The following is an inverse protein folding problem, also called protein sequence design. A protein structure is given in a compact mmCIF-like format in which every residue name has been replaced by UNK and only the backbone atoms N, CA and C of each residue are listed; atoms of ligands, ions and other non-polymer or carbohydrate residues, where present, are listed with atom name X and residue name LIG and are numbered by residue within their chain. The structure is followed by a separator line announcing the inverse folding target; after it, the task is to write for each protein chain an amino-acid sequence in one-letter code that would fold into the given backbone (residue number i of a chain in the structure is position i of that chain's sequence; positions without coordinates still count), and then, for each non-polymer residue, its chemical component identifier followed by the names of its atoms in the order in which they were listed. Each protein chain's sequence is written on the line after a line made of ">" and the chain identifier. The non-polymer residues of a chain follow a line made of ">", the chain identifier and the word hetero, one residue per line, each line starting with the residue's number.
data_IF_869191679443
#
_entry.id   IF_869191679443
#
_cell.length_a   1.000
_cell.length_b   1.000
_cell.length_c   1.000
_cell.angle_alpha   90.00
_cell.angle_beta   90.00
_cell.angle_gamma   90.00
#
_symmetry.space_group_name_H-M   'P 1'
#
loop_
_entity.id
_entity.type
_entity.pdbx_description
1 polymer ?
#
# COMPACT_ATOMS: atom_id res chain seq x y z
N UNK A 1 24.23 -44.34 -25.39
CA UNK A 1 24.92 -44.47 -24.13
C UNK A 1 24.54 -44.05 -23.00
N UNK A 2 24.42 -44.64 -21.85
CA UNK A 2 24.19 -44.43 -20.47
C UNK A 2 23.19 -43.16 -19.82
N UNK A 3 21.89 -43.17 -19.50
CA UNK A 3 21.45 -42.22 -17.96
C UNK A 3 22.38 -42.37 -16.89
N UNK A 4 22.05 -41.46 -16.49
CA UNK A 4 22.62 -41.08 -14.68
C UNK A 4 21.34 -40.19 -14.11
N UNK A 5 21.24 -40.55 -13.14
CA UNK A 5 20.21 -40.73 -11.99
C UNK A 5 21.05 -39.69 -10.60
N UNK A 6 20.50 -38.55 -10.40
CA UNK A 6 20.64 -38.39 -9.05
C UNK A 6 20.93 -39.02 -8.17
N UNK A 7 21.43 -39.40 -8.01
CA UNK A 7 22.09 -40.33 -6.55
C UNK A 7 21.93 -39.46 -4.87
N UNK A 8 20.71 -39.32 -4.13
CA UNK A 8 20.85 -39.08 -2.61
C UNK A 8 22.24 -39.55 -2.27
N UNK A 9 22.80 -37.90 -2.09
CA UNK A 9 23.79 -37.64 -0.70
C UNK A 9 23.18 -38.50 0.70
N UNK A 10 23.94 -39.75 1.26
CA UNK A 10 23.88 -39.94 2.75
C UNK A 10 24.32 -39.21 3.17
N UNK A 11 23.59 -38.11 4.17
CA UNK A 11 24.65 -37.43 5.83
C UNK A 11 24.88 -38.28 6.72
N UNK A 12 26.48 -38.27 6.31
CA UNK A 12 27.21 -38.98 6.88
C UNK A 12 27.17 -38.55 8.60
N UNK A 13 26.23 -38.48 9.31
CA UNK A 13 26.74 -37.97 11.12
C UNK A 13 27.76 -38.96 11.48
N UNK A 14 29.24 -37.72 11.29
CA UNK A 14 30.64 -38.11 12.02
C UNK A 14 30.13 -37.97 13.47
N UNK A 15 30.13 -39.19 14.15
CA UNK A 15 29.99 -39.10 15.73
C UNK A 15 31.52 -38.88 15.69
N UNK A 16 31.44 -37.78 16.82
CA UNK A 16 32.67 -37.13 17.33
C UNK A 16 33.22 -38.35 17.20
N UNK A 17 35.10 -38.19 17.22
CA UNK A 17 35.79 -39.49 18.15
C UNK A 17 36.13 -39.31 19.64
N UNK A 18 36.08 -40.25 19.95
CA UNK A 18 35.51 -40.75 21.13
C UNK A 18 36.78 -40.41 21.97
N UNK A 19 36.82 -39.37 22.70
CA UNK A 19 38.13 -39.29 23.10
C UNK A 19 38.71 -40.56 23.82
N UNK A 20 40.45 -40.62 23.49
CA UNK A 20 41.15 -41.61 24.42
C UNK A 20 40.78 -41.36 26.14
N UNK A 21 39.82 -42.26 26.82
CA UNK A 21 39.58 -42.46 28.23
C UNK A 21 40.97 -42.28 29.07
N UNK A 22 41.85 -41.00 29.69
CA UNK A 22 43.11 -41.09 29.71
C UNK A 22 43.05 -42.16 31.21
N UNK A 23 43.68 -43.37 31.17
CA UNK A 23 43.28 -43.98 32.72
C UNK A 23 44.32 -43.21 33.58
N UNK A 24 43.58 -42.97 34.61
CA UNK A 24 43.97 -42.34 35.51
C UNK A 24 45.09 -43.30 36.66
N UNK A 25 46.32 -42.59 36.62
CA UNK A 25 47.27 -43.04 37.26
C UNK A 25 46.95 -44.13 38.58
N UNK A 26 47.11 -45.17 38.74
CA UNK A 26 47.23 -45.92 40.15
C UNK A 26 47.08 -44.86 41.56
N UNK A 27 48.38 -44.02 41.14
CA UNK A 27 48.42 -43.14 42.28
C UNK A 27 47.72 -41.98 41.82
N UNK A 28 46.70 -41.45 41.19
CA UNK A 28 45.59 -40.68 41.28
C UNK A 28 44.34 -40.73 42.50
N UNK A 29 43.99 -41.94 42.29
CA UNK A 29 43.25 -42.55 43.55
C UNK A 29 43.76 -42.54 45.07
N UNK A 30 44.92 -42.84 45.36
CA UNK A 30 45.43 -42.79 46.35
C UNK A 30 45.68 -41.44 47.01
N UNK A 31 46.07 -39.99 45.78
CA UNK A 31 46.31 -38.56 46.34
C UNK A 31 44.59 -38.35 46.50
N UNK A 32 43.57 -38.83 45.39
CA UNK A 32 42.77 -37.97 45.88
C UNK A 32 41.81 -38.43 46.96
N UNK A 33 41.98 -39.95 47.62
CA UNK A 33 41.97 -40.26 49.13
C UNK A 33 42.26 -39.64 50.12
N UNK A 34 43.97 -39.36 49.81
CA UNK A 34 44.50 -38.45 50.74
C UNK A 34 43.62 -36.96 50.90
N UNK A 35 43.81 -36.12 49.78
CA UNK A 35 43.13 -34.94 49.53
C UNK A 35 41.78 -35.08 50.59
N UNK A 36 40.89 -36.19 49.97
CA UNK A 36 39.90 -35.97 51.02
C UNK A 36 39.72 -36.31 52.48
N UNK A 37 40.96 -37.18 52.96
CA UNK A 37 41.26 -37.14 54.22
C UNK A 37 41.46 -35.98 54.67
N UNK A 38 42.49 -35.23 54.08
CA UNK A 38 42.48 -34.14 54.92
C UNK A 38 41.65 -32.85 55.18
N UNK A 39 40.84 -32.95 53.57
CA UNK A 39 39.73 -31.77 53.66
C UNK A 39 38.28 -32.14 55.01
N UNK A 40 37.90 -33.58 55.17
CA UNK A 40 37.25 -34.16 56.54
C UNK A 40 37.96 -33.93 57.72
N UNK A 41 39.48 -34.29 57.64
CA UNK A 41 39.89 -33.86 58.57
C UNK A 41 40.09 -32.40 59.46
N UNK A 42 39.70 -31.15 58.16
CA UNK A 42 39.78 -29.70 58.34
C UNK A 42 38.09 -29.31 58.34
N UNK A 43 36.80 -30.14 58.36
CA UNK A 43 35.81 -30.06 58.06
C UNK A 43 34.82 -30.78 58.25
N UNK A 44 35.23 -30.85 59.86
CA UNK A 44 34.41 -32.24 60.32
C UNK A 44 32.11 -32.10 59.95
N UNK A 45 32.22 -33.17 59.23
CA UNK A 45 30.30 -33.12 59.14
C UNK A 45 30.57 -32.88 57.66
N UNK A 46 31.08 -32.79 56.20
CA UNK A 46 31.23 -33.23 55.27
C UNK A 46 30.94 -34.47 54.12
N UNK A 47 30.92 -35.42 55.04
CA UNK A 47 30.28 -36.90 54.97
C UNK A 47 29.00 -37.04 55.18
N UNK A 48 28.29 -35.94 55.83
CA UNK A 48 26.86 -36.77 56.65
C UNK A 48 25.26 -35.74 56.17
N UNK A 49 25.59 -35.22 55.11
CA UNK A 49 24.76 -35.06 54.30
C UNK A 49 24.60 -35.91 52.97
N UNK A 50 23.24 -36.74 53.58
CA UNK A 50 22.62 -37.53 52.48
C UNK A 50 22.52 -37.01 51.53
N UNK A 51 23.06 -36.56 50.13
CA UNK A 51 22.50 -36.26 49.14
C UNK A 51 22.17 -36.90 47.79
N UNK A 52 21.30 -37.97 48.78
CA UNK A 52 20.53 -39.33 48.13
C UNK A 52 18.76 -38.34 47.87
N UNK A 53 18.66 -37.79 48.75
CA UNK A 53 16.96 -36.79 48.42
C UNK A 53 16.78 -35.60 47.94
N UNK A 54 18.06 -35.23 48.13
CA UNK A 54 17.63 -33.56 47.11
C UNK A 54 18.44 -34.03 45.63
N UNK A 55 19.21 -34.66 45.50
CA UNK A 55 19.90 -34.64 44.25
C UNK A 55 18.93 -35.73 43.47
N UNK A 56 17.90 -36.51 44.10
CA UNK A 56 17.36 -37.20 43.12
C UNK A 56 15.62 -36.39 42.72
N UNK A 57 15.76 -35.31 43.15
CA UNK A 57 14.78 -34.26 43.25
C UNK A 57 14.88 -33.32 42.24
N UNK A 58 16.55 -33.02 42.09
CA UNK A 58 16.94 -32.40 41.02
C UNK A 58 17.33 -32.81 39.51
N UNK A 59 17.51 -34.56 39.68
CA UNK A 59 18.08 -34.82 39.00
C UNK A 59 16.24 -35.58 37.86
N UNK A 60 15.44 -35.99 38.67
CA UNK A 60 14.05 -35.74 38.24
C UNK A 60 13.53 -34.33 37.78
N UNK A 61 13.58 -32.94 38.15
CA UNK A 61 13.47 -31.60 37.83
C UNK A 61 14.01 -31.49 36.72
N UNK A 62 15.56 -31.86 36.24
CA UNK A 62 16.27 -32.09 35.16
C UNK A 62 15.53 -32.55 33.82
N UNK A 63 15.23 -34.12 34.41
CA UNK A 63 14.67 -34.94 33.50
C UNK A 63 13.34 -34.22 32.82
N UNK A 64 12.59 -33.43 33.98
CA UNK A 64 11.09 -33.30 33.40
C UNK A 64 11.39 -31.60 32.53
N UNK A 65 12.71 -31.08 32.71
CA UNK A 65 13.05 -29.82 31.95
C UNK A 65 13.79 -30.68 30.27
N UNK A 66 13.90 -31.15 30.15
CA UNK A 66 14.31 -32.11 29.66
C UNK A 66 13.51 -32.26 28.13
N UNK A 67 12.83 -33.27 29.28
CA UNK A 67 11.09 -33.38 28.16
C UNK A 67 10.14 -32.62 27.82
N UNK A 68 10.33 -31.07 28.71
CA UNK A 68 9.96 -30.06 27.97
C UNK A 68 10.34 -29.13 26.66
N UNK A 69 11.63 -29.39 26.74
CA UNK A 69 12.51 -29.14 26.02
C UNK A 69 12.28 -29.70 24.48
N UNK A 70 12.40 -31.25 24.53
CA UNK A 70 11.98 -32.08 23.36
C UNK A 70 10.34 -31.75 23.48
N UNK A 71 9.71 -31.87 23.75
CA UNK A 71 8.08 -31.33 23.52
C UNK A 71 8.09 -30.00 22.81
N UNK A 72 8.95 -28.71 23.35
CA UNK A 72 8.71 -27.88 23.13
C UNK A 72 9.82 -28.03 21.38
N UNK A 73 10.28 -28.52 21.15
CA UNK A 73 11.18 -28.65 19.83
C UNK A 73 10.67 -29.74 18.76
N UNK A 74 9.67 -30.61 19.63
CA UNK A 74 9.00 -31.25 18.40
C UNK A 74 7.64 -30.60 18.03
N UNK A 75 7.11 -29.62 18.95
CA UNK A 75 6.02 -29.18 19.11
C UNK A 75 5.85 -27.44 18.15
N UNK A 76 7.41 -27.36 18.11
CA UNK A 76 8.02 -26.28 16.97
C UNK A 76 8.33 -26.47 15.67
N UNK A 77 8.50 -27.89 15.57
CA UNK A 77 8.64 -28.40 14.55
C UNK A 77 7.31 -28.75 13.70
N UNK A 78 6.55 -29.38 14.12
CA UNK A 78 5.60 -29.63 13.95
C UNK A 78 4.31 -28.36 13.21
N UNK A 79 4.57 -27.57 13.99
CA UNK A 79 4.12 -26.19 13.63
C UNK A 79 4.74 -25.52 12.47
N UNK A 80 6.13 -25.58 12.23
CA UNK A 80 7.02 -25.58 11.34
C UNK A 80 6.36 -25.90 10.13
N UNK A 81 5.91 -27.84 10.08
CA UNK A 81 5.50 -27.90 8.92
C UNK A 81 3.94 -27.82 8.60
N UNK A 82 3.09 -28.07 10.04
CA UNK A 82 1.83 -27.19 9.50
C UNK A 82 1.53 -25.37 8.59
N UNK A 83 2.84 -24.62 9.17
CA UNK A 83 3.03 -23.39 8.53
C UNK A 83 3.03 -23.65 7.01
N UNK A 84 4.20 -24.65 6.80
CA UNK A 84 4.78 -24.97 5.29
C UNK A 84 3.59 -25.53 4.37
N UNK A 85 2.62 -26.11 5.02
CA UNK A 85 1.47 -26.42 4.24
C UNK A 85 0.11 -25.90 4.28
N UNK A 86 0.31 -24.42 4.67
CA UNK A 86 -1.24 -23.35 4.82
C UNK A 86 -1.65 -23.27 3.30
N UNK A 87 -2.32 -23.56 3.05
CA UNK A 87 -3.56 -23.13 1.53
C UNK A 87 -4.24 -22.33 1.62
N UNK A 88 -4.39 -21.80 0.80
CA UNK A 88 -5.09 -20.35 0.38
C UNK A 88 -6.58 -20.45 0.71
N UNK A 89 -6.98 -21.59 1.00
CA UNK A 89 -8.39 -22.24 1.75
C UNK A 89 -7.90 -21.88 2.97
N UNK A 90 -7.24 -22.53 3.83
CA UNK A 90 -6.93 -22.04 5.39
C UNK A 90 -7.20 -20.80 5.84
N UNK A 91 -7.33 -19.34 4.90
CA UNK A 91 -6.84 -18.32 4.99
C UNK A 91 -8.18 -17.05 4.26
N UNK A 92 -8.77 -17.98 3.36
CA UNK A 92 -9.83 -17.16 2.32
C UNK A 92 -11.30 -18.49 2.68
N UNK A 93 -12.03 -17.56 2.78
CA UNK A 93 -13.68 -18.09 2.97
C UNK A 93 -13.69 -18.71 1.65
N UNK A 94 -14.74 -19.70 1.62
CA UNK A 94 -15.36 -20.53 0.58
C UNK A 94 -15.33 -19.80 -0.95
N UNK A 95 -16.04 -19.08 -0.72
CA UNK A 95 -17.10 -17.74 -1.32
C UNK A 95 -16.12 -16.90 -1.94
N UNK A 96 -14.86 -16.05 -1.82
CA UNK A 96 -13.71 -15.77 -2.03
C UNK A 96 -12.74 -16.51 -3.25
N UNK A 97 -12.55 -17.83 -2.51
CA UNK A 97 -11.38 -18.74 -2.88
C UNK A 97 -12.20 -19.34 -4.40
N UNK A 98 -13.90 -19.46 -4.54
CA UNK A 98 -14.03 -20.04 -5.67
C UNK A 98 -14.12 -18.75 -6.84
N UNK A 99 -14.17 -17.13 -6.14
CA UNK A 99 -14.38 -16.19 -7.04
C UNK A 99 -12.85 -16.14 -7.61
N UNK A 100 -11.84 -16.39 -6.91
CA UNK A 100 -10.64 -16.00 -7.10
C UNK A 100 -10.16 -17.03 -8.05
N UNK A 101 -10.96 -18.67 -8.21
CA UNK A 101 -10.48 -19.52 -9.28
C UNK A 101 -11.25 -19.08 -10.20
N UNK A 102 -12.61 -18.20 -10.41
CA UNK A 102 -12.95 -18.40 -11.46
C UNK A 102 -12.02 -16.94 -12.09
N UNK A 103 -11.92 -16.11 -11.37
CA UNK A 103 -10.50 -14.92 -12.41
C UNK A 103 -9.43 -15.41 -12.36
N UNK A 104 -9.00 -16.10 -12.50
CA UNK A 104 -8.28 -17.11 -12.24
C UNK A 104 -7.72 -17.95 -13.66
N UNK A 105 -9.36 -18.29 -13.43
CA UNK A 105 -9.69 -19.55 -14.62
C UNK A 105 -9.38 -21.16 -14.39
N UNK A 106 -8.99 -21.18 -13.28
CA UNK A 106 -8.50 -22.45 -12.37
C UNK A 106 -9.49 -23.49 -12.23
N UNK A 107 -9.52 -24.48 -12.25
CA UNK A 107 -10.31 -25.57 -11.43
C UNK A 107 -10.07 -26.24 -10.12
N UNK A 108 -8.81 -26.15 -9.86
CA UNK A 108 -9.03 -26.67 -8.43
C UNK A 108 -8.06 -25.55 -8.05
N UNK A 109 -7.31 -25.38 -6.58
CA UNK A 109 -6.88 -24.65 -5.95
C UNK A 109 -4.73 -24.20 -6.08
N UNK A 110 -4.66 -26.00 -6.28
CA UNK A 110 -3.28 -25.78 -6.60
C UNK A 110 -2.63 -25.40 -7.68
N UNK A 111 -3.94 -24.90 -8.60
CA UNK A 111 -3.25 -24.42 -10.21
C UNK A 111 -3.80 -22.41 -9.56
N UNK A 112 -3.66 -22.02 -8.77
CA UNK A 112 -3.27 -20.42 -8.41
C UNK A 112 -2.20 -20.21 -8.76
N UNK A 113 -2.30 -19.27 -8.99
CA UNK A 113 -0.93 -18.44 -8.85
C UNK A 113 -0.31 -18.65 -7.72
N UNK A 114 1.09 -19.04 -7.56
CA UNK A 114 2.18 -18.64 -6.39
C UNK A 114 1.96 -17.79 -5.74
N UNK A 115 2.02 -16.56 -5.72
CA UNK A 115 1.26 -15.57 -5.08
C UNK A 115 0.18 -15.85 -4.01
N UNK A 116 -0.41 -16.74 -4.00
CA UNK A 116 -1.74 -16.75 -2.98
C UNK A 116 -1.24 -17.95 -2.22
N UNK A 117 -0.05 -19.00 -2.42
CA UNK A 117 0.37 -20.02 -1.40
C UNK A 117 1.30 -19.40 -1.06
N UNK A 118 2.23 -18.24 -1.15
CA UNK A 118 2.64 -17.66 -0.44
C UNK A 118 2.26 -16.56 0.23
N UNK A 119 1.16 -15.68 0.22
CA UNK A 119 -0.02 -15.04 1.07
C UNK A 119 -0.63 -16.00 2.56
N UNK A 120 -0.66 -17.16 1.58
CA UNK A 120 -1.28 -17.90 2.91
C UNK A 120 -0.40 -18.17 3.75
N UNK A 121 0.96 -18.73 3.66
CA UNK A 121 2.27 -18.67 4.22
C UNK A 121 2.37 -17.12 5.23
N UNK A 122 2.29 -16.05 4.53
CA UNK A 122 2.76 -14.87 5.10
C UNK A 122 2.16 -14.41 6.61
N UNK A 123 2.92 -13.81 7.24
CA UNK A 123 2.16 -13.12 8.37
C UNK A 123 1.02 -12.09 8.28
N UNK A 124 -0.10 -12.08 8.18
CA UNK A 124 -0.86 -10.69 8.31
C UNK A 124 -0.41 -9.44 8.01
N UNK A 125 0.33 -9.36 9.31
CA UNK A 125 1.45 -7.86 9.18
C UNK A 125 2.60 -7.69 7.56
N UNK A 126 2.33 -9.09 6.73
CA UNK A 126 3.66 -8.74 5.82
C UNK A 126 3.25 -8.96 4.54
N UNK A 127 1.75 -9.09 4.46
CA UNK A 127 1.05 -10.00 3.11
C UNK A 127 1.39 -8.24 1.91
N UNK A 128 1.62 -7.08 2.84
CA UNK A 128 1.59 -6.41 1.62
C UNK A 128 3.17 -6.22 0.77
N UNK A 129 3.77 -6.37 2.13
CA UNK A 129 5.78 -6.56 1.34
C UNK A 129 5.58 -7.88 0.84
N UNK A 130 4.68 -9.16 0.82
CA UNK A 130 4.87 -10.02 0.15
C UNK A 130 4.11 -9.89 -1.59
N UNK A 131 3.28 -8.85 -1.73
CA UNK A 131 2.35 -8.65 -3.02
C UNK A 131 3.58 -7.47 -3.56
N UNK A 132 4.09 -6.66 -2.75
CA UNK A 132 5.49 -5.77 -3.38
C UNK A 132 6.70 -6.56 -3.75
N UNK A 133 6.79 -7.91 -3.50
CA UNK A 133 8.01 -8.28 -3.71
C UNK A 133 7.27 -9.08 -5.03
N UNK A 134 6.04 -9.83 -5.44
CA UNK A 134 5.76 -10.50 -6.36
C UNK A 134 5.72 -9.16 -7.65
N UNK A 135 5.63 -8.39 -7.37
CA UNK A 135 5.53 -6.87 -8.07
C UNK A 135 6.56 -6.47 -9.29
N UNK A 136 7.78 -6.59 -7.50
CA UNK A 136 8.97 -6.18 -8.02
C UNK A 136 9.58 -7.37 -9.10
N UNK A 137 9.39 -8.50 -8.77
CA UNK A 137 10.04 -9.32 -9.66
C UNK A 137 9.29 -9.82 -11.29
N UNK A 138 7.92 -9.48 -10.71
CA UNK A 138 7.54 -9.07 -12.40
C UNK A 138 7.71 -7.30 -13.52
N UNK A 139 7.94 -6.48 -12.64
CA UNK A 139 8.60 -5.03 -13.35
C UNK A 139 10.12 -6.08 -13.55
N UNK A 140 11.21 -6.30 -13.10
CA UNK A 140 12.15 -6.79 -13.42
C UNK A 140 11.97 -7.71 -14.56
N UNK A 141 11.53 -8.70 -14.11
CA UNK A 141 11.16 -10.21 -15.68
C UNK A 141 10.87 -9.20 -16.59
N UNK A 142 9.97 -8.61 -16.86
CA UNK A 142 9.34 -7.62 -18.03
C UNK A 142 10.01 -6.68 -18.37
N UNK A 143 11.28 -6.28 -17.87
CA UNK A 143 12.35 -5.43 -18.11
C UNK A 143 11.63 -3.83 -18.14
N UNK A 144 10.76 -3.86 -17.10
CA UNK A 144 10.18 -2.79 -17.14
C UNK A 144 10.81 -1.56 -16.36
N UNK A 145 11.76 -1.63 -15.14
CA UNK A 145 12.41 -0.94 -14.00
C UNK A 145 11.77 -0.17 -13.49
N UNK A 146 12.57 0.14 -12.39
CA UNK A 146 12.05 1.11 -11.13
C UNK A 146 11.10 0.21 -9.88
N UNK A 147 10.10 1.40 -9.25
CA UNK A 147 9.82 1.12 -7.87
C UNK A 147 8.61 1.16 -8.50
N UNK A 148 7.70 0.28 -7.34
CA UNK A 148 5.95 0.23 -7.15
C UNK A 148 5.87 0.34 -5.85
N UNK A 149 5.84 1.29 -5.35
CA UNK A 149 5.32 0.81 -3.34
C UNK A 149 3.63 0.76 -3.49
N UNK A 150 3.31 -0.33 -3.34
CA UNK A 150 1.88 -0.80 -3.21
C UNK A 150 1.23 0.18 -2.00
N UNK A 151 -0.10 1.12 -2.64
CA UNK A 151 -0.58 1.30 -1.26
C UNK A 151 -1.66 0.42 -0.40
N UNK A 152 -1.45 0.60 0.67
CA UNK A 152 -2.01 0.16 1.83
C UNK A 152 -3.71 -0.33 1.62
N UNK A 153 -4.61 0.80 0.81
CA UNK A 153 -5.35 0.37 0.12
C UNK A 153 -5.53 -0.30 -1.15
N UNK A 154 -4.07 -0.30 -2.42
CA UNK A 154 -4.43 -1.48 -3.10
C UNK A 154 -4.08 -2.57 -2.25
N UNK A 155 -3.65 -2.70 -1.64
CA UNK A 155 -2.62 -4.10 -1.32
C UNK A 155 -4.59 -4.57 -0.28
N UNK A 156 -5.11 -4.38 0.56
CA UNK A 156 -6.44 -4.16 0.93
C UNK A 156 -7.12 -4.80 -0.17
N UNK A 157 -7.79 -3.83 -1.15
CA UNK A 157 -8.51 -4.45 -2.04
C UNK A 157 -8.25 -5.43 -2.84
N UNK A 158 -6.71 -5.96 -3.14
CA UNK A 158 -6.09 -7.13 -4.23
C UNK A 158 -6.60 -8.49 -3.11
N UNK A 159 -6.36 -8.14 -1.77
CA UNK A 159 -6.43 -9.28 -1.16
C UNK A 159 -7.88 -9.89 -0.38
N UNK A 160 -8.62 -8.89 -0.24
CA UNK A 160 -10.06 -8.90 -0.02
C UNK A 160 -10.93 -9.28 -1.20
N UNK A 161 -10.32 -9.30 -2.60
CA UNK A 161 -10.79 -10.13 -3.65
C UNK A 161 -11.64 -8.70 -4.49
N UNK A 162 -11.61 -7.32 -3.90
CA UNK A 162 -12.59 -5.99 -4.45
C UNK A 162 -11.92 -5.72 -5.26
N UNK A 163 -11.35 -6.08 -6.22
CA UNK A 163 -10.69 -5.89 -7.69
C UNK A 163 -12.36 -5.05 -8.94
N UNK A 164 -12.93 -5.81 -8.92
CA UNK A 164 -14.24 -4.91 -9.63
C UNK A 164 -14.85 -4.19 -8.68
N UNK A 165 -15.36 -2.90 -10.38
CA UNK A 165 -15.59 -1.71 -9.38
C UNK A 165 -17.19 -2.33 -9.12
N UNK A 166 -18.05 -1.64 -8.29
CA UNK A 166 -19.47 -1.55 -7.82
C UNK A 166 -20.19 -0.56 -8.94
N UNK A 167 -19.21 0.24 -9.09
CA UNK A 167 -19.99 1.35 -9.94
C UNK A 167 -18.57 2.13 -10.73
N UNK A 168 -18.75 1.77 -12.07
CA UNK A 168 -17.72 1.90 -13.23
C UNK A 168 -18.02 3.72 -13.25
N UNK A 169 -18.92 4.67 -13.01
CA UNK A 169 -18.56 5.78 -12.33
C UNK A 169 -17.99 6.36 -11.25
N UNK A 170 -17.75 5.36 -10.34
CA UNK A 170 -16.45 5.67 -9.77
C UNK A 170 -15.47 5.52 -9.43
N UNK A 171 -14.30 6.01 -10.08
CA UNK A 171 -12.58 5.60 -10.45
C UNK A 171 -12.41 5.01 -9.74
N UNK A 172 -12.17 5.23 -8.13
CA UNK A 172 -11.96 5.13 -6.81
C UNK A 172 -12.41 3.38 -6.28
N UNK A 173 -13.26 2.89 -6.65
CA UNK A 173 -13.82 1.84 -7.11
C UNK A 173 -13.31 0.64 -7.09
N UNK A 174 -12.94 -0.78 -6.47
CA UNK A 174 -12.53 -1.77 -7.35
C UNK A 174 -10.67 -1.15 -7.32
N UNK A 175 -10.23 -2.15 -7.74
CA UNK A 175 -8.61 -1.88 -8.58
C UNK A 175 -8.38 -1.54 -9.84
N UNK A 176 -8.07 -0.49 -10.14
CA UNK A 176 -8.40 0.22 -11.41
C UNK A 176 -6.45 0.96 -11.92
N UNK A 177 -6.58 1.50 -13.42
CA UNK A 177 -5.49 1.79 -13.19
C UNK A 177 -4.90 3.23 -12.44
N UNK A 178 -6.36 4.06 -12.05
CA UNK A 178 -5.99 4.87 -11.42
C UNK A 178 -5.57 4.91 -10.32
N UNK A 179 -5.69 3.90 -9.33
CA UNK A 179 -5.26 3.32 -8.09
C UNK A 179 -3.62 2.89 -8.50
N UNK A 180 -2.84 2.69 -9.33
CA UNK A 180 -1.49 2.68 -9.33
C UNK A 180 -0.72 3.28 -8.93
N UNK A 181 -1.08 4.41 -8.44
CA UNK A 181 -0.44 5.37 -7.49
C UNK A 181 -0.02 6.34 -8.50
N UNK A 182 0.64 7.67 -8.09
CA UNK A 182 1.19 8.92 -8.86
C UNK A 182 2.74 8.33 -9.63
N UNK A 183 3.01 8.60 -10.47
CA UNK A 183 4.19 8.41 -11.38
C UNK A 183 4.81 9.48 -10.90
N UNK A 184 6.34 9.49 -11.31
CA UNK A 184 7.42 10.35 -10.53
C UNK A 184 8.00 9.87 -9.15
N UNK A 185 9.19 10.38 -9.13
CA UNK A 185 10.10 9.97 -8.03
C UNK A 185 9.39 10.39 -6.65
N UNK A 186 8.91 11.72 -6.55
CA UNK A 186 8.06 12.49 -5.50
C UNK A 186 7.08 11.79 -4.74
N UNK A 187 6.47 10.97 -6.20
CA UNK A 187 5.43 10.62 -5.52
C UNK A 187 5.67 9.17 -5.00
N UNK A 188 6.88 8.51 -5.59
CA UNK A 188 7.06 6.90 -4.72
C UNK A 188 7.37 7.63 -3.96
N UNK A 189 8.33 8.37 -3.51
CA UNK A 189 8.88 8.74 -1.90
C UNK A 189 7.44 9.41 -0.70
N UNK A 190 7.04 9.63 -1.11
CA UNK A 190 5.34 9.73 -0.10
C UNK A 190 4.74 9.11 0.05
N UNK A 191 4.78 7.77 -1.08
CA UNK A 191 3.94 6.41 -1.18
C UNK A 191 4.80 5.88 0.21
N UNK A 192 6.51 5.28 -0.42
CA UNK A 192 7.11 4.96 0.65
C UNK A 192 7.09 5.24 1.93
N UNK A 193 7.04 6.99 2.69
CA UNK A 193 6.74 7.70 3.97
C UNK A 193 5.67 7.19 4.26
N UNK A 194 4.24 6.84 3.59
CA UNK A 194 2.63 6.61 4.10
C UNK A 194 3.09 5.01 4.36
N UNK A 195 3.82 4.04 3.99
CA UNK A 195 4.10 2.53 4.04
C UNK A 195 4.82 2.79 5.03
N UNK A 196 5.91 3.59 5.67
CA UNK A 196 6.57 3.21 6.43
C UNK A 196 5.94 3.14 8.14
N UNK A 197 5.09 4.45 7.22
CA UNK A 197 4.10 4.97 9.06
C UNK A 197 3.48 4.14 9.03
N UNK A 198 2.65 3.23 7.96
CA UNK A 198 1.65 1.88 8.16
C UNK A 198 2.13 1.06 8.76
N UNK A 199 3.52 0.31 8.62
CA UNK A 199 4.44 -0.52 8.62
C UNK A 199 4.23 -0.46 10.70
N UNK A 200 5.14 0.52 10.93
CA UNK A 200 5.11 1.24 12.19
C UNK A 200 4.50 1.08 13.16
N UNK A 201 2.88 1.46 12.76
CA UNK A 201 1.35 1.70 13.72
C UNK A 201 0.86 -0.10 13.35
N UNK A 202 1.47 -0.33 12.24
CA UNK A 202 0.81 -2.28 12.47
C UNK A 202 1.85 -3.25 12.82
N UNK A 203 2.93 -2.92 12.91
CA UNK A 203 4.21 -3.62 13.61
C UNK A 203 4.15 -3.69 15.19
N UNK A 204 3.36 -3.09 16.08
CA UNK A 204 3.12 -3.06 17.07
C UNK A 204 4.30 -2.43 18.16
N UNK A 205 5.35 -1.42 17.24
CA UNK A 205 5.94 -1.13 17.76
C UNK A 205 5.92 0.04 18.73
N UNK A 206 5.14 1.10 18.13
CA UNK A 206 4.40 2.26 18.34
C UNK A 206 3.00 2.67 18.73
N UNK A 207 2.54 3.11 19.71
CA UNK A 207 1.31 3.74 19.80
C UNK A 207 1.07 4.34 18.84
N UNK A 208 -0.43 4.44 17.98
CA UNK A 208 -0.38 5.19 17.11
C UNK A 208 -1.01 7.01 17.66
N UNK A 209 -1.15 7.76 16.86
CA UNK A 209 -1.11 8.77 17.06
C UNK A 209 -2.27 9.41 16.23
N UNK A 210 -3.44 9.70 16.89
CA UNK A 210 -4.36 10.59 16.10
C UNK A 210 -3.95 11.01 14.59
N UNK A 211 -2.62 11.38 14.87
CA UNK A 211 -2.50 12.15 13.56
C UNK A 211 -2.01 11.34 12.63
N UNK A 212 -1.58 10.03 12.76
CA UNK A 212 -0.78 8.81 11.92
C UNK A 212 -1.93 7.87 11.77
N UNK A 213 -3.10 7.96 12.49
CA UNK A 213 -4.18 7.16 11.87
C UNK A 213 -5.02 8.06 10.96
N UNK A 214 -5.36 9.42 11.35
CA UNK A 214 -5.56 10.60 10.22
C UNK A 214 -4.64 10.52 8.62
N UNK A 215 -3.67 10.04 8.28
CA UNK A 215 -2.96 9.96 7.31
C UNK A 215 -3.03 8.90 6.65
N UNK A 216 -3.15 7.96 7.53
CA UNK A 216 -3.57 6.79 7.07
C UNK A 216 -5.20 6.10 6.34
N UNK A 217 -6.23 6.95 7.17
CA UNK A 217 -7.52 7.00 6.27
C UNK A 217 -7.79 7.74 5.54
N UNK A 218 -7.17 8.44 5.19
CA UNK A 218 -7.61 9.56 3.55
C UNK A 218 -6.90 8.66 2.63
N UNK A 219 -8.00 7.84 2.74
CA UNK A 219 -8.09 6.96 1.18
C UNK A 219 -8.71 7.72 -0.21
N UNK A 220 -8.77 8.96 0.15
CA UNK A 220 -8.75 9.95 -1.05
C UNK A 220 -7.07 10.56 -1.87
N UNK A 221 -6.24 9.95 -1.33
CA UNK A 221 -5.06 9.61 -1.95
C UNK A 221 -4.40 9.08 -2.98
N UNK A 222 -5.35 7.48 -2.85
CA UNK A 222 -5.06 6.53 -3.82
C UNK A 222 -5.66 6.82 -5.10
N UNK A 223 -6.43 7.50 -5.56
CA UNK A 223 -6.77 8.08 -7.11
C UNK A 223 -6.01 9.52 -7.32
N UNK A 224 -5.86 8.83 -8.82
CA UNK A 224 -4.77 9.89 -9.73
C UNK A 224 -4.75 9.31 -11.10
N UNK A 225 -4.91 10.90 -11.80
CA UNK A 225 -4.82 10.48 -13.01
C UNK A 225 -3.62 10.22 -13.48
N UNK A 226 -3.72 10.03 -15.07
CA UNK A 226 -2.36 10.22 -15.93
C UNK A 226 -2.28 11.71 -16.58
N UNK A 227 -0.78 12.20 -16.18
CA UNK A 227 -0.80 13.81 -16.37
C UNK A 227 -0.81 13.89 -18.02
N UNK A 228 -0.25 12.60 -18.80
CA UNK A 228 0.73 12.63 -19.76
C UNK A 228 0.13 11.35 -20.51
N UNK A 229 1.23 10.67 -21.63
CA UNK A 229 1.37 9.38 -22.15
C UNK A 229 2.59 8.88 -21.54
N UNK A 230 3.42 9.31 -20.94
CA UNK A 230 4.92 8.82 -20.03
C UNK A 230 3.86 8.31 -18.77
N UNK A 231 3.42 9.43 -17.82
CA UNK A 231 2.44 9.02 -17.23
C UNK A 231 1.82 7.87 -17.30
N UNK A 232 0.91 8.15 -18.53
CA UNK A 232 0.08 6.58 -18.58
C UNK A 232 1.10 5.14 -18.78
N UNK A 233 2.06 5.07 -19.87
CA UNK A 233 2.52 4.19 -19.80
C UNK A 233 3.30 3.60 -18.32
N UNK A 234 3.81 4.57 -17.65
CA UNK A 234 4.28 4.09 -16.02
C UNK A 234 2.94 3.33 -15.41
N UNK A 235 2.03 4.06 -15.56
CA UNK A 235 0.77 2.99 -15.09
C UNK A 235 0.29 2.11 -15.33
N UNK A 236 0.36 1.41 -16.70
CA UNK A 236 0.06 0.59 -17.76
C UNK A 236 1.16 -0.51 -17.13
N UNK A 237 2.19 -0.14 -16.52
CA UNK A 237 3.65 -1.18 -16.47
C UNK A 237 3.19 -1.64 -15.06
N UNK A 238 2.86 -0.52 -14.35
CA UNK A 238 2.28 -1.24 -12.71
C UNK A 238 1.38 -1.64 -13.11
N UNK A 239 0.13 -1.75 -13.68
CA UNK A 239 -1.37 -2.10 -13.95
C UNK A 239 -0.75 -3.89 -14.26
N UNK A 240 -0.09 -3.96 -15.29
CA UNK A 240 0.25 -5.47 -15.44
C UNK A 240 1.18 -6.32 -14.79
N UNK A 241 2.18 -5.34 -13.75
CA UNK A 241 3.09 -6.03 -12.85
C UNK A 241 1.98 -6.45 -11.29
N UNK A 242 0.81 -5.76 -11.43
CA UNK A 242 -0.22 -6.04 -9.96
C UNK A 242 -0.54 -7.80 -10.62
N UNK A 243 -1.30 -7.27 -12.40
CA UNK A 243 -2.50 -8.45 -12.17
C UNK A 243 -1.57 -9.60 -12.97
N UNK A 244 -0.16 -9.47 -13.33
CA UNK A 244 0.59 -11.06 -13.88
C UNK A 244 0.66 -11.99 -12.72
N UNK A 245 0.95 -11.48 -12.26
CA UNK A 245 1.31 -11.90 -10.40
C UNK A 245 0.07 -13.16 -9.79
N UNK A 246 -0.78 -11.77 -9.81
CA UNK A 246 -2.42 -11.95 -9.63
C UNK A 246 -3.07 -13.20 -9.97
N UNK A 247 -3.03 -12.78 -11.71
CA UNK A 247 -3.82 -14.13 -12.32
C UNK A 247 -3.26 -14.88 -13.20
N UNK A 248 -1.99 -14.74 -12.84
CA UNK A 248 -0.63 -15.92 -13.91
C UNK A 248 0.07 -15.41 -15.00
N UNK A 249 1.33 -15.71 -15.46
CA UNK A 249 1.86 -15.30 -16.58
C UNK A 249 1.51 -15.17 -17.70
N UNK A 250 0.39 -16.54 -17.69
CA UNK A 250 -0.35 -17.16 -19.04
C UNK A 250 -1.57 -16.77 -18.83
N UNK A 251 -1.66 -16.35 -18.28
CA UNK A 251 -3.05 -15.91 -18.02
C UNK A 251 -3.25 -14.90 -19.66
N UNK A 252 -4.70 -15.10 -20.18
CA UNK A 252 -4.76 -14.38 -21.04
C UNK A 252 -4.98 -13.05 -20.84
N UNK A 253 -5.70 -12.26 -20.11
CA UNK A 253 -5.30 -10.89 -19.75
C UNK A 253 -4.17 -10.40 -19.12
N UNK A 254 -3.35 -11.26 -18.81
CA UNK A 254 -1.47 -11.12 -17.98
C UNK A 254 -1.06 -10.96 -20.01
N UNK A 255 -1.31 -12.16 -20.49
CA UNK A 255 -0.85 -11.58 -21.85
C UNK A 255 -1.32 -10.69 -22.51
N UNK A 256 -2.67 -10.17 -23.22
CA UNK A 256 -3.46 -8.98 -23.59
C UNK A 256 -3.18 -7.81 -23.28
N UNK A 257 -2.86 -7.57 -21.55
CA UNK A 257 -2.19 -6.19 -20.99
C UNK A 257 -0.29 -5.97 -21.78
N UNK A 258 0.10 -7.14 -21.90
CA UNK A 258 1.38 -6.88 -22.51
C UNK A 258 1.55 -6.20 -23.67
N UNK A 259 0.50 -6.64 -24.44
CA UNK A 259 0.42 -6.46 -25.37
C UNK A 259 -0.08 -5.39 -26.06
N UNK A 260 -1.09 -4.85 -24.77
CA UNK A 260 -1.23 -3.35 -24.99
C UNK A 260 -0.25 -2.55 -24.48
N UNK A 261 0.72 -2.61 -23.68
CA UNK A 261 1.82 -1.72 -23.67
C UNK A 261 2.98 -1.90 -24.73
N UNK A 262 2.66 -2.65 -25.22
CA UNK A 262 3.66 -2.78 -26.68
C UNK A 262 3.15 -2.36 -27.53
N UNK A 263 1.45 -2.31 -27.90
CA UNK A 263 0.96 -1.18 -28.53
C UNK A 263 0.66 0.13 -28.26
N UNK A 264 1.09 0.59 -26.99
CA UNK A 264 0.95 1.87 -27.05
C UNK A 264 2.13 2.95 -27.18
N UNK A 265 3.73 1.73 -26.73
CA UNK A 265 4.74 2.03 -27.62
C UNK A 265 4.80 2.34 -29.13
N UNK A 266 4.33 1.72 -30.17
CA UNK A 266 4.16 1.86 -31.51
C UNK A 266 3.16 2.88 -31.85
N UNK A 267 2.48 3.40 -31.01
CA UNK A 267 1.49 4.37 -31.42
C UNK A 267 2.21 5.23 -30.84
N UNK A 268 2.80 5.95 -29.96
CA UNK A 268 3.27 7.14 -29.22
C UNK A 268 2.77 8.15 -29.92
N UNK A 269 3.90 8.27 -30.97
CA UNK A 269 3.31 9.79 -31.95
C UNK A 269 1.67 9.77 -32.61
N UNK A 270 1.59 8.93 -32.84
CA UNK A 270 -0.24 8.97 -32.88
C UNK A 270 -0.76 9.48 -31.99
N UNK A 271 -1.23 8.81 -30.92
CA UNK A 271 -1.83 9.57 -29.57
C UNK A 271 -1.25 10.82 -29.32
N UNK A 272 0.01 11.13 -29.55
CA UNK A 272 0.93 12.61 -28.99
C UNK A 272 -0.28 13.59 -29.95
N UNK A 273 -1.02 13.54 -30.68
CA UNK A 273 -1.79 14.03 -31.38
C UNK A 273 -3.28 14.68 -31.52
N UNK A 274 -3.63 13.45 -29.78
CA UNK A 274 -4.86 13.36 -29.27
C UNK A 274 -4.97 14.63 -28.04
N UNK A 275 -5.93 15.37 -28.04
CA UNK A 275 -5.49 16.07 -26.37
C UNK A 275 -6.68 14.75 -25.60
N UNK A 276 -5.67 15.21 -24.26
CA UNK A 276 -6.56 14.27 -23.16
C UNK A 276 -6.69 12.73 -23.37
N UNK A 277 -5.83 11.87 -24.55
CA UNK A 277 -5.78 10.57 -24.78
C UNK A 277 -5.69 9.68 -23.34
N UNK A 278 -4.44 10.41 -22.80
CA UNK A 278 -4.02 9.23 -21.74
C UNK A 278 -5.04 8.62 -20.71
N UNK A 279 -6.08 10.04 -20.32
CA UNK A 279 -7.19 9.53 -19.44
C UNK A 279 -8.08 8.83 -20.55
N UNK A 280 -8.47 9.10 -21.41
CA UNK A 280 -9.61 8.33 -21.99
C UNK A 280 -9.06 6.82 -22.37
N UNK A 281 -7.75 6.53 -22.70
CA UNK A 281 -7.24 5.19 -22.93
C UNK A 281 -7.09 4.57 -21.29
N UNK A 282 -7.07 5.28 -20.89
CA UNK A 282 -7.20 4.87 -19.13
C UNK A 282 -8.91 4.60 -18.48
N UNK A 283 -9.56 5.13 -19.18
CA UNK A 283 -10.88 5.17 -18.60
C UNK A 283 -11.25 3.70 -19.40
N UNK A 284 -10.63 3.43 -20.59
CA UNK A 284 -11.04 2.27 -21.70
C UNK A 284 -10.84 1.47 -20.84
N UNK A 285 -9.38 1.24 -20.35
CA UNK A 285 -8.77 -0.17 -20.05
C UNK A 285 -9.64 -0.37 -18.88
N UNK A 286 -9.99 0.48 -17.79
CA UNK A 286 -10.35 0.21 -16.93
C UNK A 286 -11.92 -0.22 -16.80
N UNK A 287 -12.78 -0.13 -18.05
CA UNK A 287 -13.83 -0.26 -18.32
C UNK A 287 -13.91 -1.89 -19.04
N UNK A 288 -13.13 -1.74 -20.31
CA UNK A 288 -12.62 -3.08 -20.38
C UNK A 288 -12.47 -4.21 -19.60
N UNK A 289 -11.84 -4.18 -18.73
CA UNK A 289 -11.17 -5.07 -17.75
C UNK A 289 -12.16 -5.14 -16.43
N UNK A 290 -12.91 -4.30 -16.25
CA UNK A 290 -13.90 -4.20 -14.91
C UNK A 290 -14.94 -5.30 -15.61
N UNK A 291 -15.79 -4.94 -16.70
CA UNK A 291 -16.37 -5.49 -17.56
C UNK A 291 -15.99 -7.21 -17.61
N UNK A 292 -15.10 -7.08 -17.91
CA UNK A 292 -14.68 -8.99 -17.52
C UNK A 292 -14.46 -9.24 -16.59
N UNK A 293 -14.39 -8.54 -15.44
CA UNK A 293 -14.38 -9.19 -14.15
C UNK A 293 -15.71 -9.80 -13.55
N UNK A 294 -16.05 -9.10 -14.14
CA UNK A 294 -18.37 -9.10 -13.63
C UNK A 294 -18.15 -10.26 -14.36
N UNK A 295 -18.33 -10.29 -16.04
CA UNK A 295 -18.57 -11.56 -16.83
C UNK A 295 -18.22 -12.56 -16.30
N UNK A 296 -16.36 -12.83 -16.11
CA UNK A 296 -16.14 -14.03 -15.59
C UNK A 296 -16.49 -14.50 -14.04
N UNK A 297 -16.52 -13.54 -13.35
CA UNK A 297 -16.99 -13.52 -12.08
C UNK A 297 -18.16 -14.58 -12.05
N UNK A 298 -19.30 -13.86 -13.16
CA UNK A 298 -20.62 -14.79 -12.88
C UNK A 298 -20.46 -16.53 -14.09
N UNK A 299 -19.46 -16.86 -14.33
CA UNK A 299 -19.42 -17.28 -15.51
C UNK A 299 -18.59 -18.52 -14.73
N UNK A 300 -18.84 -20.14 -15.24
CA UNK A 300 -18.30 -21.36 -13.94
C UNK A 300 -17.22 -21.41 -15.94
N UNK A 301 -17.55 -21.12 -16.53
CA UNK A 301 -16.80 -21.17 -18.09
C UNK A 301 -15.47 -20.22 -18.08
N UNK A 302 -14.41 -20.43 -18.82
CA UNK A 302 -13.41 -19.23 -19.27
C UNK A 302 -13.51 -18.69 -20.01
N UNK A 303 -13.82 -16.87 -19.79
CA UNK A 303 -14.10 -16.13 -20.60
C UNK A 303 -12.97 -15.55 -20.83
N UNK A 304 -12.60 -15.55 -22.39
CA UNK A 304 -11.56 -14.92 -23.57
C UNK A 304 -11.44 -13.25 -22.79
N UNK A 305 -10.28 -13.27 -22.42
CA UNK A 305 -9.06 -12.30 -21.68
C UNK A 305 -9.70 -11.11 -23.46
N UNK A 306 -10.11 -9.87 -23.39
CA UNK A 306 -10.63 -8.58 -23.64
C UNK A 306 -9.31 -8.38 -24.76
N UNK A 307 -9.64 -7.87 -25.59
CA UNK A 307 -8.51 -7.26 -26.27
C UNK A 307 -8.54 -6.17 -26.61
N UNK A 308 -7.69 -5.51 -25.26
CA UNK A 308 -7.60 -4.31 -24.55
C UNK A 308 -7.08 -3.28 -25.82
N UNK A 309 -6.27 -4.00 -26.96
CA UNK A 309 -5.82 -3.19 -27.73
C UNK A 309 -6.51 -2.60 -29.06
N UNK A 310 -7.80 -3.52 -29.29
CA UNK A 310 -8.49 -2.89 -30.29
C UNK A 310 -8.66 -1.22 -30.78
N UNK A 311 -8.52 -0.50 -29.18
CA UNK A 311 -8.60 0.85 -29.30
C UNK A 311 -7.97 1.30 -30.92
N UNK A 312 -6.73 0.76 -30.14
CA UNK A 312 -5.42 1.84 -31.49
C UNK A 312 -5.93 1.23 -32.79
N UNK A 313 -6.66 0.22 -33.55
CA UNK A 313 -7.06 0.04 -34.36
C UNK A 313 -8.26 1.37 -34.84
N UNK A 314 -9.19 1.10 -33.92
CA UNK A 314 -10.53 2.04 -33.63
C UNK A 314 -9.86 3.62 -34.26
N UNK A 315 -8.73 3.95 -33.07
CA UNK A 315 -7.74 5.35 -33.63
C UNK A 315 -7.63 6.21 -34.95
N UNK A 316 -6.83 4.84 -35.43
CA UNK A 316 -6.28 4.62 -36.77
C UNK A 316 -7.44 5.07 -38.05
N UNK A 317 -8.46 4.58 -37.57
CA UNK A 317 -9.61 4.36 -38.32
C UNK A 317 -10.48 5.46 -38.46
N UNK A 318 -10.14 6.42 -37.14
CA UNK A 318 -10.91 7.90 -36.74
C UNK A 318 -12.53 7.34 -36.29
N UNK A 319 -12.78 5.79 -35.83
CA UNK A 319 -13.81 5.66 -35.60
C UNK A 319 -13.94 6.16 -33.48
N UNK A 320 -15.22 6.98 -33.52
CA UNK A 320 -15.56 7.72 -32.45
C UNK A 320 -15.95 6.08 -31.05
N UNK A 321 -16.20 5.58 -31.49
CA UNK A 321 -16.70 4.36 -30.27
C UNK A 321 -15.61 4.25 -29.17
N UNK A 322 -14.20 4.08 -29.49
CA UNK A 322 -13.42 4.01 -28.61
C UNK A 322 -13.46 4.90 -27.60
N UNK A 323 -14.17 6.13 -27.51
CA UNK A 323 -14.28 6.96 -26.30
C UNK A 323 -15.13 6.81 -25.60
N UNK A 324 -14.42 6.28 -24.23
CA UNK A 324 -15.37 6.19 -22.87
C UNK A 324 -16.40 7.62 -22.63
N UNK A 325 -17.48 7.94 -22.15
CA UNK A 325 -17.63 9.38 -21.66
C UNK A 325 -17.41 9.34 -20.24
N UNK A 326 -16.61 10.62 -19.74
CA UNK A 326 -15.73 10.89 -19.06
C UNK A 326 -17.06 11.17 -17.44
N UNK A 327 -17.07 10.07 -16.25
CA UNK A 327 -18.13 10.63 -15.12
C UNK A 327 -17.52 12.24 -14.96
N UNK A 328 -19.22 13.10 -14.56
CA UNK A 328 -19.38 14.41 -14.38
C UNK A 328 -18.08 14.55 -13.15
N UNK A 329 -18.16 13.75 -12.20
CA UNK A 329 -17.68 13.80 -11.05
C UNK A 329 -16.33 14.40 -11.37
N UNK A 330 -15.56 13.69 -12.25
CA UNK A 330 -14.31 13.66 -12.45
C UNK A 330 -13.97 15.01 -13.55
N UNK A 331 -14.65 15.55 -14.39
CA UNK A 331 -14.53 16.43 -15.45
C UNK A 331 -13.58 17.68 -15.30
N UNK A 332 -13.95 18.56 -13.58
CA UNK A 332 -13.45 19.60 -12.86
C UNK A 332 -11.80 18.65 -12.39
N UNK A 333 -11.64 17.61 -12.18
CA UNK A 333 -10.29 17.15 -11.99
C UNK A 333 -9.73 16.67 -12.92
N UNK A 334 -9.91 16.89 -14.12
CA UNK A 334 -8.78 16.57 -15.39
C UNK A 334 -8.32 17.86 -15.81
N UNK A 335 -7.21 17.89 -15.34
CA UNK A 335 -6.42 19.14 -15.92
C UNK A 335 -5.90 19.35 -17.41
N UNK A 336 -7.20 18.84 -18.74
CA UNK A 336 -6.85 18.63 -19.31
C UNK A 336 -7.82 19.44 -20.62
N UNK A 337 -8.54 19.86 -19.92
CA UNK A 337 -9.91 20.01 -21.01
C UNK A 337 -9.84 21.64 -20.97
N UNK A 338 -9.45 22.38 -20.32
CA UNK A 338 -8.76 23.76 -20.69
C UNK A 338 -7.88 23.95 -21.71
N UNK A 339 -7.90 24.75 -22.63
CA UNK A 339 -7.09 25.06 -24.01
C UNK A 339 -5.79 25.97 -22.93
N UNK A 340 -4.59 26.36 -23.03
CA UNK A 340 -3.62 26.83 -22.48
C UNK A 340 -3.83 28.41 -22.74
N UNK A 341 -4.44 29.14 -21.84
CA UNK A 341 -4.73 30.33 -21.64
C UNK A 341 -3.15 31.46 -21.55
N UNK A 342 -2.60 31.78 -22.97
CA UNK A 342 -1.60 32.67 -23.00
C UNK A 342 -1.29 33.38 -21.49
N UNK A 343 -0.87 33.26 -21.15
CA UNK A 343 0.37 34.13 -19.41
C UNK A 343 1.18 34.65 -20.28
N UNK A 344 1.63 36.22 -20.04
CA UNK A 344 2.47 36.87 -20.69
C UNK A 344 3.82 36.64 -19.80
N UNK A 345 5.39 36.13 -20.34
CA UNK A 345 6.36 36.14 -19.71
C UNK A 345 6.70 37.47 -18.90
N UNK A 346 6.67 37.17 -17.41
CA UNK A 346 7.41 38.07 -16.76
C UNK A 346 8.57 37.55 -16.16
N UNK A 347 9.49 38.15 -16.65
CA UNK A 347 11.13 38.21 -16.29
C UNK A 347 11.42 37.87 -14.76
N UNK A 348 12.15 37.28 -14.11
CA UNK A 348 12.34 37.46 -12.44
C UNK A 348 13.95 37.54 -12.39
N UNK A 349 14.61 38.41 -12.35
CA UNK A 349 15.66 38.71 -11.79
C UNK A 349 16.37 38.54 -10.74
N UNK A 350 17.43 37.50 -10.23
CA UNK A 350 17.50 36.88 -8.54
C UNK A 350 17.78 37.82 -7.99
N UNK A 351 18.44 37.12 -6.87
CA UNK A 351 19.04 37.72 -5.60
C UNK A 351 18.14 36.75 -4.23
N UNK A 352 18.25 36.06 -3.31
CA UNK A 352 20.01 35.85 -2.61
C UNK A 352 20.03 36.56 -1.36
N UNK A 353 19.79 35.63 -0.26
CA UNK A 353 19.37 35.95 0.80
C UNK A 353 19.64 34.84 1.85
N UNK A 354 20.64 34.88 2.97
CA UNK A 354 20.93 33.58 4.05
C UNK A 354 19.93 34.08 5.53
N UNK A 355 19.70 33.28 6.37
CA UNK A 355 18.84 33.24 7.36
C UNK A 355 19.55 34.16 8.60
N UNK A 356 18.84 34.37 9.72
CA UNK A 356 18.84 34.27 10.96
C UNK A 356 18.16 35.22 11.71
N UNK A 357 17.95 34.33 12.93
CA UNK A 357 17.03 35.05 13.82
C UNK A 357 15.97 34.42 14.92
N UNK A 358 16.75 33.55 16.09
CA UNK A 358 15.88 32.91 17.24
C UNK A 358 14.81 34.15 17.40
N UNK A 359 13.66 33.77 18.15
CA UNK A 359 13.18 34.30 19.47
C UNK A 359 12.36 33.31 19.86
N UNK A 360 12.71 33.35 21.83
CA UNK A 360 11.94 32.87 22.42
C UNK A 360 10.37 32.85 22.75
N UNK A 361 9.68 31.73 23.66
CA UNK A 361 8.69 31.49 24.47
C UNK A 361 7.57 32.70 24.79
N UNK A 362 6.87 32.19 24.22
CA UNK A 362 5.18 33.10 25.32
C UNK A 362 3.83 32.29 25.19
N UNK A 363 3.75 30.95 25.96
CA UNK A 363 3.23 30.39 26.28
C UNK A 363 1.41 31.07 26.49
N UNK A 364 0.51 30.38 25.42
CA UNK A 364 -0.99 30.64 25.56
C UNK A 364 -1.37 29.64 24.43
N UNK A 365 -2.41 28.66 25.43
CA UNK A 365 -3.28 27.65 25.28
C UNK A 365 -4.09 28.27 24.55
N UNK A 366 -3.86 27.63 23.11
CA UNK A 366 -4.75 27.99 21.75
C UNK A 366 -5.82 27.11 21.79
N UNK A 367 -7.06 27.42 22.29
CA UNK A 367 -8.38 26.26 22.27
C UNK A 367 -8.90 26.05 20.72
N UNK A 368 -9.12 25.10 20.53
CA UNK A 368 -8.56 24.35 19.37
C UNK A 368 -9.63 24.85 18.43
N UNK A 369 -8.81 25.44 16.89
CA UNK A 369 -9.76 25.69 15.78
C UNK A 369 -10.27 24.60 15.37
N UNK A 370 -12.00 24.42 15.75
CA UNK A 370 -12.49 24.17 15.19
C UNK A 370 -13.04 24.85 13.83
N UNK A 371 -13.19 24.14 12.38
CA UNK A 371 -13.95 24.61 11.61
C UNK A 371 -15.34 24.15 11.59
N UNK A 372 -15.85 25.10 11.38
CA UNK A 372 -17.40 25.62 11.66
C UNK A 372 -18.24 25.85 10.03
N UNK A 373 -19.11 25.51 9.73
CA UNK A 373 -19.92 25.80 8.85
C UNK A 373 -20.97 26.86 8.44
N UNK A 374 -21.22 27.57 7.92
CA UNK A 374 -21.93 28.65 8.21
C UNK A 374 -23.39 28.24 7.91
N UNK A 375 -24.73 28.23 9.27
CA UNK A 375 -25.68 28.49 9.03
C UNK A 375 -26.48 29.32 7.90
N UNK A 376 -26.13 31.02 8.10
CA UNK A 376 -26.94 31.63 7.45
C UNK A 376 -25.94 32.42 6.13
N UNK A 377 -26.50 31.61 5.21
CA UNK A 377 -25.79 31.99 4.33
C UNK A 377 -26.44 33.24 3.65
N UNK A 378 -26.12 34.15 3.22
CA UNK A 378 -25.97 35.52 2.47
C UNK A 378 -26.07 35.49 0.85
N UNK A 379 -27.49 34.49 0.27
CA UNK A 379 -27.61 34.90 -0.80
C UNK A 379 -27.61 35.78 -1.44
N UNK A 380 -28.56 36.77 -0.95
CA UNK A 380 -27.97 38.14 -2.05
C UNK A 380 -27.14 38.92 -2.15
N UNK A 381 -26.13 38.72 -1.12
CA UNK A 381 -24.64 39.50 -1.49
C UNK A 381 -23.08 38.40 -2.13
N UNK A 382 -23.81 36.92 -1.87
CA UNK A 382 -22.55 36.74 -2.16
C UNK A 382 -23.23 35.29 -3.74
N UNK A 383 -24.67 35.10 -3.52
CA UNK A 383 -25.28 34.19 -4.58
C UNK A 383 -23.95 33.94 -6.20
N UNK A 384 -23.95 35.55 -6.23
CA UNK A 384 -23.25 35.96 -7.75
C UNK A 384 -21.89 35.19 -8.22
N UNK A 385 -20.88 35.08 -6.86
CA UNK A 385 -19.87 35.07 -6.64
C UNK A 385 -19.78 33.32 -6.31
N UNK A 386 -20.88 32.56 -5.78
CA UNK A 386 -20.70 31.26 -5.58
C UNK A 386 -21.86 30.54 -6.96
N UNK A 387 -22.63 31.26 -7.68
CA UNK A 387 -22.94 30.88 -9.28
C UNK A 387 -21.05 31.11 -10.18
N UNK A 388 -20.22 31.92 -10.30
CA UNK A 388 -19.20 31.74 -10.60
C UNK A 388 -18.65 30.73 -10.62
N UNK A 389 -18.39 30.13 -9.24
CA UNK A 389 -17.61 29.00 -8.66
C UNK A 389 -16.35 29.21 -8.47
N UNK A 390 -15.98 30.53 -8.09
CA UNK A 390 -14.91 31.57 -7.45
C UNK A 390 -14.56 31.09 -5.89
N UNK A 391 -13.17 30.62 -6.19
CA UNK A 391 -12.82 30.68 -4.62
C UNK A 391 -12.62 32.00 -4.08
N UNK A 392 -12.55 32.26 -2.44
CA UNK A 392 -12.73 33.37 -1.82
C UNK A 392 -11.31 34.13 -2.38
N UNK A 393 -10.13 33.33 -2.93
CA UNK A 393 -8.73 34.49 -3.64
C UNK A 393 -9.01 34.88 -4.88
N UNK A 394 -10.59 34.16 -5.57
CA UNK A 394 -10.50 34.61 -6.85
C UNK A 394 -11.83 35.51 -7.07
N UNK A 395 -12.67 35.73 -5.79
CA UNK A 395 -13.53 37.26 -5.73
C UNK A 395 -12.70 38.08 -5.49
N UNK A 396 -12.05 38.37 -4.73
CA UNK A 396 -10.92 39.35 -4.48
C UNK A 396 -10.11 39.94 -5.81
N UNK A 397 -9.49 39.15 -6.61
CA UNK A 397 -8.82 39.48 -7.82
C UNK A 397 -10.01 39.99 -9.07
N UNK A 398 -11.36 39.11 -8.38
CA UNK A 398 -12.30 39.40 -9.78
C UNK A 398 -13.02 41.15 -9.51
N UNK A 399 -13.55 41.53 -7.62
CA UNK A 399 -13.28 42.89 -7.76
C UNK A 399 -12.44 43.59 -7.57
N UNK A 400 -11.33 43.34 -7.35
CA UNK A 400 -10.15 44.44 -8.14
C UNK A 400 -9.99 45.26 -9.60
N UNK A 401 -10.70 43.66 -10.04
CA UNK A 401 -10.64 43.93 -11.47
C UNK A 401 -11.85 45.01 -12.21
N UNK A 402 -12.76 44.62 -11.17
CA UNK A 402 -14.20 45.22 -11.74
C UNK A 402 -14.17 46.53 -11.70
N UNK A 403 -13.24 46.72 -10.10
CA UNK A 403 -13.26 47.98 -9.45
C UNK A 403 -14.69 48.00 -8.61
N UNK A 404 -15.18 46.57 -7.91
CA UNK A 404 -16.15 46.60 -6.76
C UNK A 404 -15.90 46.56 -5.81
N UNK A 405 -15.86 47.27 -4.58
CA UNK A 405 -15.37 46.80 -3.37
C UNK A 405 -15.91 45.73 -2.61
N UNK A 406 -15.56 44.78 -1.86
CA UNK A 406 -15.67 43.89 -1.08
C UNK A 406 -17.34 44.18 -0.06
N UNK A 407 -17.84 42.95 0.38
CA UNK A 407 -19.05 43.16 0.87
C UNK A 407 -18.47 43.75 2.41
N UNK A 408 -18.67 44.79 2.95
CA UNK A 408 -18.31 45.39 4.35
C UNK A 408 -19.51 44.84 4.91
N UNK A 409 -19.16 44.80 6.55
CA UNK A 409 -19.72 44.46 7.35
C UNK A 409 -19.19 45.69 8.71
N UNK A 410 -20.55 47.06 8.97
CA UNK A 410 -19.90 47.56 9.99
C UNK A 410 -17.90 48.19 10.01
N UNK A 411 -18.47 48.54 8.60
CA UNK A 411 -16.52 49.23 7.99
C UNK A 411 -15.38 47.85 8.15
N UNK A 412 -16.30 47.20 8.41
CA UNK A 412 -14.72 45.83 8.08
C UNK A 412 -15.12 44.70 7.32
N UNK A 413 -14.21 43.98 6.43
CA UNK A 413 -14.48 43.59 5.10
C UNK A 413 -15.12 41.83 5.54
N UNK A 414 -16.30 41.16 5.08
CA UNK A 414 -16.30 40.16 5.80
C UNK A 414 -15.59 39.13 4.85
N UNK A 415 -15.94 38.19 5.87
CA UNK A 415 -14.54 36.51 5.81
C UNK A 415 -14.73 35.90 4.02
N UNK A 416 -14.67 36.08 3.31
CA UNK A 416 -14.79 35.25 2.02
C UNK A 416 -14.87 33.86 2.26
N UNK A 417 -13.83 33.42 2.98
CA UNK A 417 -14.14 32.19 3.52
C UNK A 417 -15.25 31.63 3.81
N UNK A 418 -15.77 31.95 5.09
CA UNK A 418 -16.96 32.04 5.62
C UNK A 418 -18.58 31.98 4.51
N UNK A 419 -18.29 33.09 3.94
CA UNK A 419 -19.49 33.41 3.12
C UNK A 419 -19.05 32.92 1.81
N UNK A 420 -18.21 32.52 0.90
CA UNK A 420 -18.04 31.66 -0.42
C UNK A 420 -17.91 30.29 0.29
N UNK A 421 -17.31 29.99 0.54
CA UNK A 421 -16.66 28.73 0.57
C UNK A 421 -17.51 27.96 1.84
N UNK A 422 -18.71 28.42 2.42
CA UNK A 422 -19.67 28.21 3.67
C UNK A 422 -18.42 27.70 4.63
N UNK A 423 -17.28 27.41 4.93
CA UNK A 423 -16.68 27.41 5.76
C UNK A 423 -15.38 28.42 6.85
N UNK A 424 -15.54 28.37 8.14
CA UNK A 424 -14.59 29.33 8.52
C UNK A 424 -14.09 28.48 9.98
N UNK A 425 -12.94 29.05 10.57
CA UNK A 425 -12.53 28.47 11.47
C UNK A 425 -13.68 29.40 13.20
N UNK A 426 -13.66 28.65 14.30
CA UNK A 426 -13.90 29.29 15.60
C UNK A 426 -13.83 30.53 15.94
N UNK A 427 -12.46 31.25 15.49
CA UNK A 427 -11.91 31.86 15.79
C UNK A 427 -11.68 33.12 14.92
N UNK A 428 -12.48 33.15 13.92
CA UNK A 428 -13.00 34.49 12.73
C UNK A 428 -13.20 35.48 13.20
N UNK A 429 -12.76 36.49 13.42
CA UNK A 429 -13.76 37.82 13.76
C UNK A 429 -14.87 38.23 12.94
N UNK A 430 -14.66 37.69 11.61
CA UNK A 430 -15.17 38.61 10.27
C UNK A 430 -16.21 37.67 9.66
N UNK A 431 -16.67 36.46 10.88
CA UNK A 431 -17.77 35.31 10.64
C UNK A 431 -19.44 35.54 10.80
N UNK A 432 -19.59 36.99 11.34
CA UNK A 432 -20.72 37.00 11.97
C UNK A 432 -21.63 37.43 10.72
N UNK A 433 -23.06 36.77 10.81
CA UNK A 433 -24.05 36.80 9.64
C UNK A 433 -25.15 38.24 10.28
N UNK A 434 -25.25 38.61 11.26
CA UNK A 434 -26.45 39.72 11.69
C UNK A 434 -26.00 40.97 10.95
N UNK A 435 -26.33 41.56 9.86
CA UNK A 435 -26.19 42.97 9.67
C UNK A 435 -27.28 43.85 10.09
N UNK A 436 -26.81 45.02 10.72
CA UNK A 436 -27.70 45.73 11.11
C UNK A 436 -27.71 47.07 10.02
N UNK A 437 -29.56 47.01 9.60
CA UNK A 437 -29.67 48.08 8.66
C UNK A 437 -29.66 49.07 9.40
N UNK A 438 -28.98 50.12 9.07
CA UNK A 438 -29.28 51.44 8.99
C UNK A 438 -29.84 51.80 8.09
N UNK A 439 -31.13 52.74 8.64
CA UNK A 439 -32.07 53.31 7.62
C UNK A 439 -31.60 54.67 7.42
#
# INVERSE_FOLDING_TARGET
>A
TRRGTPTSQPTITVEPPTAPVLATPPEATAFQAYRRRVVLRHIPGLDNVPITGTGQAIVGQLQLLVQQQAENAANAEARRLQEREKMPSDTMSAIMLQRLMRWCQVMSEDQLPELYSTLARSRKSDGRATLEGAIAQTLSDLGYGGTFPVSQSLHRKLISLQWMAANTTNLSSGVSIFTMGPGGVEGIERQQDLNATADLVTGGGAQPSLSDAAKLIDTKGDLSFPKDTLDYRGRVKRFISTFRPALGSQHGVSINLVIYHSMLLRNEELLARIPGVSMLLALRLFLDFNCWLDDQAESNTPIPAPNFSKVFRQIKLSDQSWKPEIPPAYLQSTPLLNPPAHAPARGGTGGGGTPAGSGDAYGGSRGGNVIIRNPHYHAETFATYLAMGHTAKDVRQYNERVGVALPLKAGTEMCLAYHVKNMCNTNCPNRQSKLVVVT
#
